data_IF_575322284530
#
_entry.id   IF_575322284530
#
_cell.length_a   1.000
_cell.length_b   1.000
_cell.length_c   1.000
_cell.angle_alpha   90.00
_cell.angle_beta   90.00
_cell.angle_gamma   90.00
#
_symmetry.space_group_name_H-M   'P 1'
#
loop_
_entity.id
_entity.type
_entity.pdbx_description
1 polymer ?
#
# COMPACT_ATOMS: atom_id res chain seq x y z
N UNK A 1 17.83 -11.73 0.49
CA UNK A 1 17.73 -11.90 1.77
C UNK A 1 16.56 -11.84 1.64
N UNK A 2 15.93 -12.00 3.17
CA UNK A 2 14.76 -11.30 3.50
C UNK A 2 15.04 -10.16 4.57
N UNK A 3 14.41 -8.85 3.54
CA UNK A 3 15.32 -7.71 4.40
C UNK A 3 13.49 -7.05 4.86
N UNK A 4 13.57 -6.41 6.15
CA UNK A 4 12.47 -5.80 6.83
C UNK A 4 12.00 -4.26 6.85
N UNK A 5 10.99 -3.52 6.40
CA UNK A 5 10.98 -2.40 6.82
C UNK A 5 9.97 -1.63 6.94
N UNK A 6 9.92 -0.52 7.55
CA UNK A 6 8.71 0.60 8.35
C UNK A 6 8.21 1.28 7.35
N UNK A 7 6.85 1.31 7.12
CA UNK A 7 6.92 2.52 5.87
C UNK A 7 5.78 3.21 6.52
N UNK A 8 5.58 4.56 6.13
CA UNK A 8 3.97 5.63 6.13
C UNK A 8 3.69 5.95 5.03
N UNK A 9 2.65 5.36 4.77
CA UNK A 9 1.78 5.23 3.47
C UNK A 9 0.43 6.36 3.53
N UNK A 10 0.46 6.76 2.17
CA UNK A 10 -0.80 7.48 1.42
C UNK A 10 -1.70 6.25 0.65
N UNK A 11 -2.72 6.54 0.94
CA UNK A 11 -3.61 5.54 -0.40
C UNK A 11 -5.19 6.41 -0.41
N UNK A 12 -5.12 6.11 -1.80
CA UNK A 12 -6.35 6.74 -2.35
C UNK A 12 -7.07 5.95 -3.17
N UNK A 13 -8.47 5.83 -2.75
CA UNK A 13 -9.02 4.09 -2.96
C UNK A 13 -10.37 5.21 -3.94
N UNK A 14 -10.67 4.36 -5.16
CA UNK A 14 -12.22 4.66 -5.73
C UNK A 14 -12.61 2.81 -5.58
N UNK A 15 -13.46 2.89 -4.81
CA UNK A 15 -14.67 2.31 -4.55
C UNK A 15 -15.67 1.90 -6.00
N UNK A 16 -14.99 0.75 -6.76
CA UNK A 16 -16.11 0.71 -7.98
C UNK A 16 -17.00 -0.39 -7.80
N UNK A 17 -17.26 -1.27 -6.65
CA UNK A 17 -18.09 -2.04 -5.96
C UNK A 17 -18.20 -1.79 -4.46
N UNK A 18 -19.04 -2.60 -3.77
CA UNK A 18 -18.46 -2.99 -2.13
C UNK A 18 -17.30 -3.90 -1.94
N UNK A 19 -17.14 -4.50 -3.27
CA UNK A 19 -15.84 -5.34 -2.71
C UNK A 19 -14.27 -5.25 -3.35
N UNK A 20 -14.87 -4.13 -4.86
CA UNK A 20 -13.04 -4.11 -5.05
C UNK A 20 -13.11 -2.53 -4.81
N UNK A 21 -12.34 -1.75 -5.35
CA UNK A 21 -11.71 -0.93 -5.61
C UNK A 21 -10.19 -0.86 -6.11
N UNK A 22 -9.86 0.99 -7.29
CA UNK A 22 -8.85 0.92 -7.38
C UNK A 22 -8.12 2.13 -6.69
N UNK A 23 -6.53 2.02 -6.83
CA UNK A 23 -5.98 3.73 -6.09
C UNK A 23 -4.72 3.74 -6.77
N UNK A 24 -4.33 4.98 -5.92
CA UNK A 24 -2.98 5.42 -6.36
C UNK A 24 -2.48 4.79 -4.82
N UNK A 25 -1.44 4.67 -4.32
CA UNK A 25 -0.21 4.76 -3.50
C UNK A 25 0.81 5.26 -3.30
N UNK A 26 0.95 6.20 -2.26
CA UNK A 26 2.46 7.01 -1.94
C UNK A 26 2.89 6.57 -1.07
N UNK A 27 3.90 5.70 -0.45
CA UNK A 27 4.75 5.20 0.82
C UNK A 27 6.28 6.01 0.75
N UNK A 28 6.70 6.42 1.98
CA UNK A 28 7.98 6.52 2.58
C UNK A 28 8.62 5.75 3.29
N UNK A 29 9.27 4.59 2.76
CA UNK A 29 9.94 3.79 3.57
C UNK A 29 11.17 4.07 4.32
N UNK A 30 11.30 3.78 5.79
CA UNK A 30 12.55 4.39 6.16
C UNK A 30 13.20 3.24 6.57
N UNK A 31 14.39 3.23 6.46
CA UNK A 31 15.85 1.90 6.67
C UNK A 31 16.99 2.51 6.60
N UNK A 32 17.87 1.58 6.64
CA UNK A 32 19.41 1.88 5.92
C UNK A 32 19.40 2.76 4.26
N UNK A 33 18.14 2.40 3.62
CA UNK A 33 17.85 3.65 2.32
C UNK A 33 16.73 4.46 2.20
N UNK A 34 16.75 5.39 1.82
CA UNK A 34 14.96 6.47 1.80
C UNK A 34 14.96 6.06 0.38
N UNK A 35 13.70 5.55 1.02
CA UNK A 35 12.87 5.39 -0.51
C UNK A 35 11.51 5.79 -0.38
N UNK A 36 10.83 6.18 -1.74
CA UNK A 36 9.58 6.14 -2.12
C UNK A 36 9.17 5.02 -3.26
N UNK A 37 7.82 4.55 -2.79
CA UNK A 37 7.01 3.67 -3.44
C UNK A 37 6.09 4.69 -4.56
N UNK A 38 5.71 4.62 -5.39
CA UNK A 38 4.39 4.94 -5.96
C UNK A 38 3.66 3.89 -6.86
N UNK A 39 2.64 3.44 -6.55
CA UNK A 39 2.07 2.41 -7.42
C UNK A 39 0.16 2.72 -7.49
N UNK A 40 -0.48 1.63 -7.89
CA UNK A 40 -1.58 1.31 -8.55
C UNK A 40 -2.45 0.46 -8.02
N UNK A 41 -3.01 0.42 -7.15
CA UNK A 41 -3.34 -0.27 -5.95
C UNK A 41 -4.50 -1.24 -6.64
N UNK A 42 -4.94 -2.45 -6.59
CA UNK A 42 -6.54 -2.82 -6.66
C UNK A 42 -6.56 -3.48 -5.48
N UNK A 43 -7.73 -2.61 -5.20
CA UNK A 43 -7.90 -3.27 -3.12
C UNK A 43 -9.36 -4.54 -3.33
N UNK A 44 -9.26 -5.51 -2.68
CA UNK A 44 -10.56 -6.07 -2.28
C UNK A 44 -10.75 -5.97 -0.54
N UNK A 45 -12.04 -5.84 -0.32
CA UNK A 45 -12.38 -6.12 0.98
C UNK A 45 -13.91 -7.51 1.20
N UNK A 46 -13.13 -8.65 1.38
CA UNK A 46 -13.75 -9.26 0.89
C UNK A 46 -14.62 -9.88 2.28
N UNK A 47 -14.46 -9.26 3.58
CA UNK A 47 -15.65 -9.15 5.09
C UNK A 47 -15.04 -7.95 5.69
N UNK A 48 -15.92 -7.76 6.31
CA UNK A 48 -15.61 -6.68 7.58
C UNK A 48 -14.28 -5.31 7.10
N UNK A 49 -13.25 -5.30 8.00
CA UNK A 49 -12.59 -4.51 7.73
C UNK A 49 -11.43 -5.10 7.08
N UNK A 50 -10.96 -6.24 7.06
CA UNK A 50 -10.07 -6.74 6.20
C UNK A 50 -10.09 -6.58 5.02
N UNK A 51 -8.81 -5.66 4.33
CA UNK A 51 -8.29 -5.58 3.43
C UNK A 51 -6.77 -5.85 2.10
N UNK A 52 -7.45 -6.48 1.33
CA UNK A 52 -5.66 -6.93 0.80
C UNK A 52 -5.71 -6.26 -0.73
N UNK A 53 -4.56 -5.85 -0.65
CA UNK A 53 -4.13 -5.33 -2.08
C UNK A 53 -3.20 -6.00 -3.03
N UNK A 54 -2.87 -5.68 -4.52
CA UNK A 54 -2.20 -6.29 -5.63
C UNK A 54 -1.81 -4.52 -5.94
N UNK A 55 -0.73 -4.44 -6.08
CA UNK A 55 -0.17 -3.04 -7.19
C UNK A 55 1.00 -3.30 -7.43
N UNK A 56 1.05 -2.93 -9.01
CA UNK A 56 2.14 -2.70 -9.67
C UNK A 56 3.08 -1.15 -9.46
N UNK A 57 3.89 -1.09 -9.53
CA UNK A 57 4.07 0.33 -9.03
C UNK A 57 6.70 0.51 -9.03
N UNK A 58 6.63 1.59 -8.76
CA UNK A 58 8.02 2.25 -9.08
C UNK A 58 8.75 2.56 -7.75
N UNK A 59 9.36 1.45 -7.67
CA UNK A 59 10.34 2.21 -6.11
C UNK A 59 10.92 3.25 -6.67
N UNK A 60 11.58 4.25 -6.18
CA UNK A 60 12.54 5.34 -6.25
C UNK A 60 13.74 5.72 -4.88
N UNK A 61 14.87 5.41 -5.59
CA UNK A 61 15.76 5.26 -4.41
C UNK A 61 16.46 7.03 -4.75
N UNK A 62 17.35 7.02 -3.61
CA UNK A 62 17.64 8.62 -3.21
C UNK A 62 18.97 8.58 -4.63
N UNK A 63 19.42 7.76 -4.81
CA UNK A 63 20.87 7.64 -5.83
C UNK A 63 19.96 7.95 -7.13
N UNK A 64 18.52 7.77 -7.58
CA UNK A 64 18.40 8.30 -8.41
C UNK A 64 18.18 7.03 -9.41
N UNK A 65 17.81 5.80 -8.92
CA UNK A 65 17.54 4.45 -9.60
C UNK A 65 16.27 3.92 -9.55
N UNK A 66 15.62 4.17 -10.30
CA UNK A 66 14.53 3.44 -10.43
C UNK A 66 14.24 1.69 -10.61
N UNK A 67 13.34 1.25 -9.68
CA UNK A 67 13.28 -0.19 -9.37
C UNK A 67 11.96 -0.34 -10.13
N UNK A 68 10.78 -1.54 -10.61
CA UNK A 68 9.79 -1.77 -10.98
C UNK A 68 9.57 -2.78 -10.17
N UNK A 69 8.28 -2.89 -9.18
CA UNK A 69 7.72 -3.72 -8.34
C UNK A 69 6.60 -4.30 -8.42
N UNK A 70 5.82 -5.36 -7.58
CA UNK A 70 4.85 -5.55 -7.15
C UNK A 70 4.48 -5.87 -6.15
N UNK A 71 3.82 -4.95 -5.28
CA UNK A 71 3.32 -5.48 -3.92
C UNK A 71 2.04 -6.14 -3.96
N UNK A 72 2.04 -7.49 -3.29
CA UNK A 72 0.95 -8.07 -2.44
C UNK A 72 0.52 -7.68 -0.82
N UNK A 73 -0.25 -7.21 -0.33
CA UNK A 73 -0.82 -6.90 0.60
C UNK A 73 -2.34 -7.15 1.42
N UNK A 74 -2.04 -7.00 3.07
CA UNK A 74 -3.15 -7.10 3.83
C UNK A 74 -3.11 -6.38 4.64
N UNK A 75 -4.28 -5.67 5.26
CA UNK A 75 -4.36 -4.80 6.01
C UNK A 75 -5.60 -4.77 6.98
N UNK A 76 -6.12 -4.19 7.85
CA UNK A 76 -8.09 -4.04 8.40
C UNK A 76 -8.13 -2.36 8.18
N UNK A 77 -8.69 -2.14 7.94
CA UNK A 77 -9.56 -0.55 8.44
C UNK A 77 -10.12 -0.49 9.14
N UNK A 78 -9.65 0.63 10.00
CA UNK A 78 -10.16 1.27 10.95
C UNK A 78 -10.92 2.67 10.56
N UNK A 79 -12.21 2.91 10.48
CA UNK A 79 -12.81 4.03 9.79
C UNK A 79 -13.06 4.85 10.95
N UNK A 80 -12.34 5.80 10.51
CA UNK A 80 -11.85 7.20 11.00
C UNK A 80 -13.32 7.91 10.16
N UNK A 81 -14.37 7.99 11.13
CA UNK A 81 -15.70 8.76 10.39
C UNK A 81 -16.17 8.65 9.08
N UNK A 82 -16.78 9.18 8.41
CA UNK A 82 -17.40 8.65 7.61
C UNK A 82 -16.42 8.73 5.95
N UNK A 83 -15.00 9.32 5.42
CA UNK A 83 -14.42 9.14 4.77
C UNK A 83 -12.71 8.59 4.50
N UNK A 84 -12.34 9.24 6.07
CA UNK A 84 -11.06 8.63 6.46
C UNK A 84 -11.44 7.09 6.99
N UNK A 85 -10.18 6.25 6.74
CA UNK A 85 -9.38 5.39 7.09
C UNK A 85 -7.77 5.31 7.50
N UNK A 86 -7.78 4.76 8.78
CA UNK A 86 -6.63 4.18 9.06
C UNK A 86 -6.42 2.58 8.91
N UNK A 87 -5.48 1.94 8.34
CA UNK A 87 -5.11 0.64 8.25
C UNK A 87 -3.92 0.41 8.31
N UNK A 88 -3.39 -0.58 9.68
CA UNK A 88 -2.28 -0.86 9.44
C UNK A 88 -2.22 -1.90 8.70
N UNK A 89 -0.79 -2.31 7.94
CA UNK A 89 -0.71 -2.97 7.05
C UNK A 89 0.38 -4.22 7.01
N UNK A 90 0.43 -5.19 6.34
CA UNK A 90 2.14 -6.07 5.81
C UNK A 90 1.92 -6.26 4.75
N UNK A 91 2.76 -5.83 3.97
CA UNK A 91 2.92 -5.98 2.51
C UNK A 91 4.29 -6.75 2.20
N UNK A 92 4.35 -7.54 0.73
CA UNK A 92 5.56 -8.51 0.31
C UNK A 92 5.49 -7.26 -0.75
N UNK A 93 6.93 -7.10 -1.03
CA UNK A 93 7.56 -6.21 -2.55
C UNK A 93 8.37 -7.40 -2.96
N UNK A 94 7.88 -7.47 -4.09
CA UNK A 94 8.80 -8.00 -5.40
C UNK A 94 9.89 -6.85 -6.06
N UNK A 95 10.80 -6.99 -5.75
CA UNK A 95 11.28 -5.80 -6.37
C UNK A 95 13.22 -6.44 -6.78
N UNK A 96 13.89 -6.66 -7.87
CA UNK A 96 15.07 -6.78 -8.26
C UNK A 96 15.25 -7.99 -8.69
N UNK A 97 14.30 -8.76 -8.01
CA UNK A 97 14.10 -10.55 -7.79
C UNK A 97 14.24 -10.84 -6.17
N UNK A 98 14.31 -9.65 -5.73
CA UNK A 98 14.27 -9.85 -4.10
C UNK A 98 13.18 -9.65 -3.20
N UNK A 99 12.49 -9.78 -2.52
CA UNK A 99 11.10 -9.99 -1.41
C UNK A 99 11.88 -9.41 -0.30
N UNK A 100 11.18 -8.08 -0.14
CA UNK A 100 10.96 -6.99 0.98
C UNK A 100 9.62 -7.00 1.74
N UNK A 101 9.80 -7.35 3.36
CA UNK A 101 8.51 -7.10 4.09
C UNK A 101 8.65 -5.98 4.75
N UNK A 102 7.28 -5.52 4.38
CA UNK A 102 7.12 -4.09 5.07
C UNK A 102 5.81 -4.01 5.75
N UNK A 103 5.92 -3.50 7.28
CA UNK A 103 5.24 -3.35 7.80
C UNK A 103 4.99 -1.72 8.19
N UNK A 104 3.49 -1.29 8.11
CA UNK A 104 3.22 0.12 7.93
C UNK A 104 2.25 0.45 8.47
N UNK A 105 1.52 1.75 8.62
CA UNK A 105 -0.07 2.63 8.53
C UNK A 105 0.06 3.10 7.34
N UNK A 106 -1.34 2.85 7.01
CA UNK A 106 -1.87 3.62 5.82
C UNK A 106 -2.79 4.50 6.15
N UNK A 107 -3.02 6.05 5.81
CA UNK A 107 -3.82 6.73 5.77
C UNK A 107 -4.78 6.92 4.24
N UNK A 108 -6.18 6.05 4.27
CA UNK A 108 -6.81 6.24 3.60
C UNK A 108 -7.75 7.37 3.01
N UNK A 109 -8.76 7.85 2.17
CA UNK A 109 -9.81 8.34 1.75
C UNK A 109 -10.53 7.72 0.93
N UNK A 110 -11.57 7.68 1.37
CA UNK A 110 -13.04 7.34 0.22
C UNK A 110 -13.64 8.03 -0.41
N UNK A 111 -13.70 7.77 -1.47
CA UNK A 111 -14.86 8.80 -2.09
C UNK A 111 -16.09 8.06 -2.82
N UNK A 112 -17.38 8.16 -2.00
CA UNK A 112 -18.69 7.62 -2.68
C UNK A 112 -19.07 7.09 -1.55
N UNK A 113 -20.25 7.66 -0.92
CA UNK A 113 -21.14 6.90 0.55
C UNK A 113 -22.32 6.19 -0.05
N UNK A 114 -21.88 5.06 0.10
CA UNK A 114 -22.97 3.53 0.51
C UNK A 114 -22.40 2.78 1.24
#
# INVERSE_FOLDING_TARGET
MSEEGNQLGLDYEYKFSEVFGIGGLLDHAGGDVRTWVVGVPIFAHPVGGLVVLLAPGIEHQDDGDNEALVRLGAGWDFELGERFVVTPVVNVDFVDGDKVYVYGVEFGYKLGGG
#
